data_IF_478147654779
#
_entry.id   IF_478147654779
#
_cell.length_a   1.000
_cell.length_b   1.000
_cell.length_c   1.000
_cell.angle_alpha   90.00
_cell.angle_beta   90.00
_cell.angle_gamma   90.00
#
_symmetry.space_group_name_H-M   'P 1'
#
loop_
_entity.id
_entity.type
_entity.pdbx_description
1 polymer ?
#
# COMPACT_ATOMS: atom_id res chain seq x y z
N UNK A 1 -15.17 -0.52 9.94
CA UNK A 1 -15.70 0.62 10.23
C UNK A 1 -15.26 0.95 11.63
N UNK A 2 -16.30 0.10 12.38
CA UNK A 2 -16.20 0.18 14.17
C UNK A 2 -15.15 -0.31 14.75
N UNK A 3 -14.42 -1.01 14.11
CA UNK A 3 -12.90 -1.89 15.45
C UNK A 3 -11.80 -0.58 14.66
N UNK A 4 -11.83 0.40 13.49
CA UNK A 4 -10.84 1.47 13.41
C UNK A 4 -10.92 2.63 14.58
N UNK A 5 -12.14 2.76 14.20
CA UNK A 5 -12.94 3.72 14.59
C UNK A 5 -12.57 3.65 16.78
N UNK A 6 -12.70 2.25 17.55
CA UNK A 6 -12.41 1.92 18.48
C UNK A 6 -10.32 2.33 19.00
N UNK A 7 -9.87 2.05 17.54
CA UNK A 7 -8.33 2.18 17.62
C UNK A 7 -7.94 3.39 17.95
N UNK A 8 -8.59 4.01 16.87
CA UNK A 8 -8.26 5.49 16.67
C UNK A 8 -8.44 6.24 18.34
N UNK A 9 -9.47 5.83 18.75
CA UNK A 9 -10.47 6.32 19.86
C UNK A 9 -9.28 5.95 21.32
N UNK A 10 -8.46 5.06 21.02
CA UNK A 10 -7.42 4.41 22.20
C UNK A 10 -6.20 5.47 21.83
N UNK A 11 -6.19 5.74 21.01
CA UNK A 11 -4.87 6.91 20.50
C UNK A 11 -3.71 6.00 19.58
N UNK A 12 -4.20 4.80 18.95
CA UNK A 12 -3.60 4.32 17.99
C UNK A 12 -3.97 4.28 16.85
N UNK A 13 -2.69 4.26 16.43
CA UNK A 13 -2.38 4.75 14.76
C UNK A 13 -2.56 2.82 14.05
N UNK A 14 -3.87 2.82 13.39
CA UNK A 14 -3.90 1.98 12.43
C UNK A 14 -3.63 1.77 11.09
N UNK A 15 -2.89 0.77 10.80
CA UNK A 15 -2.22 0.39 9.77
C UNK A 15 -3.26 -0.74 9.00
N UNK A 16 -3.58 -0.93 7.59
CA UNK A 16 -4.41 -1.27 6.67
C UNK A 16 -3.81 -1.62 5.61
N UNK A 17 -3.36 -3.20 5.48
CA UNK A 17 -2.83 -3.54 3.91
C UNK A 17 -3.81 -4.10 3.43
N UNK A 18 -4.21 -3.73 2.04
CA UNK A 18 -5.29 -3.97 1.75
C UNK A 18 -5.14 -3.39 -0.51
N UNK A 19 -5.46 -4.53 -0.90
CA UNK A 19 -5.67 -4.25 -2.15
C UNK A 19 -6.40 -2.66 -2.83
N UNK A 20 -6.22 -2.13 -3.51
CA UNK A 20 -6.43 -0.88 -4.08
C UNK A 20 -7.70 -0.35 -4.17
N UNK A 21 -9.09 -1.76 -4.41
CA UNK A 21 -9.99 -1.20 -4.10
C UNK A 21 -10.62 -1.57 -2.87
N UNK A 22 -9.68 -2.10 -2.09
CA UNK A 22 -10.05 -1.85 -0.37
C UNK A 22 -10.17 -0.57 -0.23
N UNK A 23 -8.48 -0.05 -0.60
CA UNK A 23 -8.23 1.36 -0.46
C UNK A 23 -8.78 3.09 -0.43
N UNK A 24 -9.72 1.95 -1.81
CA UNK A 24 -10.74 3.34 -1.90
C UNK A 24 -12.00 3.61 -0.89
N UNK A 25 -12.15 2.57 -0.74
CA UNK A 25 -13.25 2.24 0.51
C UNK A 25 -12.98 2.61 1.68
N UNK A 26 -11.53 2.56 1.74
CA UNK A 26 -11.04 3.25 2.96
C UNK A 26 -11.09 4.84 3.02
N UNK A 27 -10.49 5.43 1.71
CA UNK A 27 -10.79 6.90 1.06
C UNK A 27 -11.80 7.13 1.78
N UNK A 28 -13.35 6.72 1.18
CA UNK A 28 -14.23 7.04 1.29
C UNK A 28 -14.90 6.99 2.32
N UNK A 29 -14.01 6.26 3.62
CA UNK A 29 -15.16 6.19 4.87
C UNK A 29 -14.23 7.24 5.50
N UNK A 30 -13.26 7.04 5.61
CA UNK A 30 -11.95 7.52 6.26
C UNK A 30 -11.49 8.77 5.36
N UNK A 31 -12.03 9.84 4.90
CA UNK A 31 -11.55 11.03 3.94
C UNK A 31 -9.27 11.39 5.00
N UNK A 32 -9.64 11.45 6.16
CA UNK A 32 -8.70 11.95 6.84
C UNK A 32 -7.52 10.86 6.66
N UNK A 33 -7.06 9.17 6.05
CA UNK A 33 -6.58 8.14 6.21
C UNK A 33 -5.14 8.69 4.89
N UNK A 34 -4.21 8.58 5.83
CA UNK A 34 -3.04 8.56 4.83
C UNK A 34 -2.47 7.04 4.05
N UNK A 35 -2.93 7.33 2.80
CA UNK A 35 -3.06 6.77 1.47
C UNK A 35 -1.48 6.21 1.01
N UNK A 36 -0.68 5.37 1.53
CA UNK A 36 0.32 4.87 1.08
C UNK A 36 0.54 3.94 -0.11
N UNK A 37 1.13 4.08 -1.13
CA UNK A 37 0.81 3.13 -2.07
C UNK A 37 2.22 2.29 -2.28
N UNK A 38 2.45 0.97 -1.77
CA UNK A 38 3.49 0.33 -1.82
C UNK A 38 3.58 -0.52 -2.99
N UNK A 39 4.78 0.12 -4.27
CA UNK A 39 4.69 -0.46 -5.51
C UNK A 39 6.21 -1.34 -5.55
N UNK A 40 6.10 -2.12 -6.62
CA UNK A 40 7.10 -2.76 -6.73
C UNK A 40 8.25 -1.94 -7.71
N UNK A 41 9.76 -2.27 -7.40
CA UNK A 41 11.03 -1.48 -8.10
C UNK A 41 10.43 -1.30 -10.00
N UNK A 42 10.15 -2.19 -10.52
CA UNK A 42 9.11 -2.32 -11.73
C UNK A 42 8.28 -3.40 -11.91
N UNK A 43 7.60 -3.24 -13.07
CA UNK A 43 6.97 -4.86 -13.69
C UNK A 43 7.49 -5.32 -13.89
N UNK A 44 9.19 -5.48 -14.31
CA UNK A 44 9.92 -6.62 -14.98
C UNK A 44 10.15 -7.55 -13.29
N UNK A 45 10.79 -6.57 -12.21
CA UNK A 45 11.38 -7.34 -11.15
C UNK A 45 9.84 -7.96 -9.88
N UNK A 46 8.60 -7.26 -10.40
CA UNK A 46 7.68 -8.40 -9.78
C UNK A 46 7.47 -9.56 -10.89
N UNK A 47 7.86 -9.20 -12.23
CA UNK A 47 7.88 -10.76 -12.71
C UNK A 47 8.68 -11.66 -12.49
N UNK A 48 9.72 -11.40 -12.17
CA UNK A 48 10.76 -12.01 -11.87
C UNK A 48 10.46 -12.88 -10.37
N UNK A 49 9.89 -11.87 -9.32
CA UNK A 49 9.93 -12.05 -8.14
C UNK A 49 8.59 -13.16 -8.30
N UNK A 50 7.66 -12.86 -8.92
CA UNK A 50 6.53 -14.47 -9.09
C UNK A 50 6.93 -15.76 -9.80
N UNK A 51 7.88 -15.35 -10.73
CA UNK A 51 8.09 -16.61 -11.56
C UNK A 51 9.32 -17.42 -10.50
N UNK A 52 10.08 -16.55 -9.85
CA UNK A 52 11.33 -16.98 -8.78
C UNK A 52 10.73 -17.55 -7.43
N UNK A 53 9.39 -17.10 -6.97
CA UNK A 53 9.05 -17.94 -6.34
C UNK A 53 8.36 -19.71 -7.03
N UNK A 54 8.15 -19.89 -7.95
CA UNK A 54 7.90 -21.58 -8.17
C UNK A 54 6.83 -21.92 -7.56
N UNK A 55 5.65 -21.07 -6.99
CA UNK A 55 4.76 -21.55 -6.20
C UNK A 55 3.33 -21.58 -6.94
N UNK A 56 3.18 -20.89 -8.67
CA UNK A 56 2.58 -20.36 -8.92
C UNK A 56 1.94 -20.68 -10.56
N UNK A 57 0.95 -21.24 -11.20
CA UNK A 57 0.89 -21.51 -12.71
C UNK A 57 1.39 -20.46 -13.73
N UNK A 58 1.70 -20.65 -14.53
CA UNK A 58 1.94 -19.66 -15.64
C UNK A 58 0.41 -18.23 -15.48
N UNK A 59 -0.88 -19.08 -15.58
CA UNK A 59 -1.76 -18.20 -15.90
C UNK A 59 -1.98 -17.62 -14.87
N UNK A 60 -1.71 -18.25 -13.51
CA UNK A 60 -1.73 -17.34 -12.26
C UNK A 60 -0.94 -16.14 -12.37
N UNK A 61 0.38 -16.17 -12.57
CA UNK A 61 0.94 -15.30 -12.85
C UNK A 61 0.99 -14.15 -13.90
N UNK A 62 0.31 -14.38 -15.12
CA UNK A 62 -0.19 -13.33 -16.04
C UNK A 62 -1.75 -12.45 -15.48
N UNK A 63 -2.26 -13.16 -15.09
CA UNK A 63 -3.33 -12.42 -14.18
C UNK A 63 -3.43 -11.42 -13.23
N UNK A 64 -1.74 -11.74 -12.48
CA UNK A 64 -1.95 -11.03 -11.48
C UNK A 64 -0.87 -9.98 -11.97
N UNK A 65 0.31 -10.44 -13.08
CA UNK A 65 0.71 -8.93 -13.44
C UNK A 65 0.08 -8.07 -14.35
N UNK A 66 -1.15 -8.42 -14.62
CA UNK A 66 -1.72 -7.66 -15.49
C UNK A 66 -2.76 -6.79 -14.29
N UNK A 67 -3.34 -7.40 -13.15
CA UNK A 67 -3.64 -7.02 -12.03
C UNK A 67 -3.05 -6.00 -11.55
N UNK A 68 -1.50 -5.75 -11.63
CA UNK A 68 -0.57 -4.55 -10.73
C UNK A 68 -0.46 -4.10 -11.88
N UNK A 69 -0.27 -4.03 -13.13
CA UNK A 69 -0.31 -2.94 -14.21
C UNK A 69 -1.33 -2.33 -14.52
N UNK A 70 -2.85 -2.62 -14.04
CA UNK A 70 -3.83 -1.74 -13.46
C UNK A 70 -4.07 -0.96 -12.58
N UNK A 71 -3.48 -1.44 -11.05
CA UNK A 71 -3.37 -0.93 -9.61
C UNK A 71 -2.17 0.18 -9.74
N UNK A 72 -1.22 -0.03 -10.96
CA UNK A 72 -0.95 1.28 -10.84
C UNK A 72 -0.76 2.56 -11.80
N UNK A 73 -2.41 2.72 -12.51
CA UNK A 73 -2.75 3.56 -12.92
C UNK A 73 -3.52 4.48 -12.03
N UNK A 74 -3.84 3.52 -10.93
CA UNK A 74 -4.17 4.10 -9.46
C UNK A 74 -3.39 4.63 -8.69
N UNK A 75 -2.21 4.61 -8.80
CA UNK A 75 -1.01 5.43 -8.10
C UNK A 75 -1.85 6.66 -7.35
N UNK A 76 -2.09 7.06 -8.20
CA UNK A 76 -2.72 8.87 -8.05
C UNK A 76 -3.81 9.53 -7.42
N UNK A 77 -3.77 8.16 -6.57
CA UNK A 77 -4.86 8.29 -5.18
C UNK A 77 -4.62 8.06 -4.00
N UNK A 78 -3.16 8.10 -4.07
CA UNK A 78 -2.02 8.10 -2.89
C UNK A 78 -1.24 9.09 -2.53
N UNK A 79 -1.24 9.43 -1.26
CA UNK A 79 -0.26 10.18 -0.67
C UNK A 79 1.07 10.38 -0.62
N UNK A 80 1.40 9.21 -0.62
CA UNK A 80 2.72 8.74 -0.94
C UNK A 80 2.99 7.41 -1.50
N UNK A 81 4.27 6.97 -1.77
CA UNK A 81 4.71 6.08 -2.80
C UNK A 81 5.63 5.34 -1.99
N UNK A 82 5.78 4.36 -1.52
CA UNK A 82 7.39 3.11 -1.35
C UNK A 82 7.38 2.22 -2.33
N UNK A 83 8.45 2.44 -2.97
CA UNK A 83 8.83 0.86 -3.80
C UNK A 83 9.44 0.40 -2.93
N UNK A 84 8.91 -1.01 -2.72
CA UNK A 84 9.18 -2.43 -1.94
C UNK A 84 10.91 -2.76 -3.14
N UNK A 85 11.69 -2.67 -3.17
CA UNK A 85 13.19 -3.14 -3.64
C UNK A 85 13.36 -4.03 -2.86
N UNK A 86 14.13 -3.35 -1.36
CA UNK A 86 14.51 -4.08 -0.03
C UNK A 86 13.66 -3.42 1.13
N UNK A 87 13.55 -4.52 1.95
CA UNK A 87 12.83 -4.80 3.37
C UNK A 87 12.91 -3.34 3.69
N UNK A 88 14.10 -3.66 4.05
CA UNK A 88 14.90 -2.28 5.64
C UNK A 88 14.50 -0.94 5.01
N UNK A 89 14.88 -0.69 3.63
CA UNK A 89 14.75 0.72 3.47
C UNK A 89 13.33 1.16 3.05
N UNK A 90 12.38 -0.06 2.60
CA UNK A 90 10.61 0.37 2.83
C UNK A 90 9.58 0.59 4.04
N UNK A 91 10.59 -0.42 4.97
CA UNK A 91 10.02 -0.43 6.63
C UNK A 91 10.86 1.27 6.68
N UNK A 92 11.92 1.65 6.91
CA UNK A 92 12.36 3.56 6.87
C UNK A 92 11.86 4.16 6.53
N UNK A 93 10.97 4.08 4.87
CA UNK A 93 10.28 4.89 4.49
C UNK A 93 9.38 5.18 4.72
N UNK A 94 8.38 3.88 5.35
CA UNK A 94 6.82 3.85 5.98
C UNK A 94 6.88 4.52 7.52
N UNK A 95 7.87 4.52 7.91
CA UNK A 95 7.88 5.06 8.87
C UNK A 95 8.31 6.20 9.35
N UNK A 96 9.19 6.97 8.19
CA UNK A 96 9.30 8.50 8.44
C UNK A 96 8.16 8.86 7.43
N UNK A 97 7.06 8.94 6.85
CA UNK A 97 5.93 8.99 6.40
C UNK A 97 4.70 9.19 7.83
N UNK A 98 4.52 8.03 8.42
CA UNK A 98 4.28 7.66 9.89
C UNK A 98 4.54 9.05 10.44
N UNK A 99 6.12 9.60 10.71
CA UNK A 99 6.38 10.10 11.55
C UNK A 99 6.33 12.10 11.29
N UNK A 100 6.50 12.06 9.75
CA UNK A 100 5.50 13.55 9.01
C UNK A 100 4.20 13.70 9.49
N UNK A 101 3.53 12.51 9.28
CA UNK A 101 1.87 13.08 9.78
C UNK A 101 1.76 12.99 11.03
N UNK A 102 2.49 12.70 11.72
CA UNK A 102 2.11 13.03 13.58
C UNK A 102 2.78 14.17 13.20
N UNK A 103 3.72 14.90 12.79
CA UNK A 103 3.93 16.06 12.68
C UNK A 103 3.33 16.85 12.22
N UNK A 104 2.30 16.71 11.02
CA UNK A 104 1.68 17.60 10.66
C UNK A 104 0.46 18.60 11.23
N UNK A 105 0.77 19.55 10.86
CA UNK A 105 -0.61 20.28 11.54
C UNK A 105 -1.66 20.02 10.19
N UNK A 106 -2.65 19.77 10.95
CA UNK A 106 -4.27 18.96 10.46
C UNK A 106 -4.90 20.91 10.52
N UNK A 107 -5.18 21.41 9.50
CA UNK A 107 -5.59 22.20 9.50
C UNK A 107 -7.25 22.00 8.81
#
# INVERSE_FOLDING_TARGET
>A
RKWVEERLAEGLDVLLVIEVQGAKQVRESFPDAVMVFLSPPSMDELEKRLRGRGTESEEKISLRLKKAGQEMTERNLFHYEVVNDDVDHAVTNLLSIVYAERCRIKT
#
